data_IF_516197521615
#
_entry.id   IF_516197521615
#
_cell.length_a   1.000
_cell.length_b   1.000
_cell.length_c   1.000
_cell.angle_alpha   90.00
_cell.angle_beta   90.00
_cell.angle_gamma   90.00
#
_symmetry.space_group_name_H-M   'P 1'
#
loop_
_entity.id
_entity.type
_entity.pdbx_description
1 polymer ?
#
# COMPACT_ATOMS: atom_id res chain seq x y z
N UNK A 1 -0.73 -8.40 28.95
CA UNK A 1 -0.29 -7.74 29.73
C UNK A 1 0.33 -8.03 31.35
N UNK A 2 1.63 -7.66 31.57
CA UNK A 2 2.09 -7.92 32.99
C UNK A 2 2.62 -6.54 33.30
N UNK A 3 2.84 -7.14 35.13
CA UNK A 3 3.71 -5.34 35.77
C UNK A 3 4.54 -5.78 36.47
N UNK A 4 5.78 -5.36 36.87
CA UNK A 4 6.91 -5.36 37.34
C UNK A 4 7.25 -4.32 37.79
N UNK A 5 8.19 -4.83 38.91
CA UNK A 5 9.14 -3.34 39.41
C UNK A 5 10.60 -3.18 38.72
N UNK A 6 10.99 -2.34 38.49
CA UNK A 6 12.99 -2.11 38.50
C UNK A 6 13.17 -0.50 38.68
N UNK A 7 14.21 -0.50 39.58
CA UNK A 7 14.60 0.41 40.19
C UNK A 7 13.45 1.34 40.87
N UNK A 8 13.33 2.43 40.22
CA UNK A 8 12.65 3.53 40.99
C UNK A 8 11.20 3.35 40.65
N UNK A 9 10.97 2.20 39.10
CA UNK A 9 9.88 2.23 38.26
C UNK A 9 9.14 1.13 38.54
N UNK A 10 7.52 1.65 38.35
CA UNK A 10 6.52 0.29 38.10
C UNK A 10 6.49 0.05 36.49
N UNK A 11 7.26 -0.79 36.16
CA UNK A 11 6.63 -0.91 34.58
C UNK A 11 5.78 -2.18 33.96
N UNK A 12 5.24 -1.38 33.23
CA UNK A 12 3.87 -2.35 32.69
C UNK A 12 4.48 -2.39 30.93
N UNK A 13 4.09 -4.26 31.02
CA UNK A 13 4.87 -4.87 29.27
C UNK A 13 3.30 -4.82 28.92
N UNK A 14 3.04 -4.46 27.60
CA UNK A 14 1.91 -4.96 27.04
C UNK A 14 2.67 -5.20 25.68
N UNK A 15 1.74 -6.65 24.85
CA UNK A 15 1.95 -7.09 23.85
C UNK A 15 1.05 -6.57 22.69
N UNK A 16 1.61 -6.02 21.72
CA UNK A 16 0.70 -5.58 20.50
C UNK A 16 0.85 -6.36 18.94
N UNK A 17 0.27 -6.36 18.08
CA UNK A 17 0.33 -7.41 17.31
C UNK A 17 1.55 -7.45 16.66
N UNK A 18 2.32 -6.05 16.45
CA UNK A 18 3.36 -5.82 15.71
C UNK A 18 4.68 -5.73 16.61
N UNK A 19 4.63 -5.40 17.90
CA UNK A 19 5.25 -4.52 18.57
C UNK A 19 5.08 -5.01 19.95
N UNK A 20 6.31 -4.49 20.97
CA UNK A 20 6.08 -4.80 22.44
C UNK A 20 6.36 -3.24 23.10
N UNK A 21 5.39 -2.92 24.28
CA UNK A 21 5.66 -1.28 24.44
C UNK A 21 5.85 -1.95 26.19
N UNK A 22 6.72 -1.12 26.56
CA UNK A 22 7.18 -1.30 28.21
C UNK A 22 7.17 0.73 28.78
N UNK A 23 6.16 0.49 29.73
CA UNK A 23 6.34 2.11 30.15
C UNK A 23 6.24 1.95 31.21
N UNK A 24 7.64 2.60 32.17
CA UNK A 24 7.63 2.82 33.50
C UNK A 24 7.25 3.74 33.76
N UNK A 25 6.54 3.71 35.28
CA UNK A 25 5.94 5.24 35.97
C UNK A 25 7.15 5.49 37.38
N UNK A 26 7.53 6.33 37.33
CA UNK A 26 8.28 6.49 38.65
C UNK A 26 7.58 7.86 39.29
N UNK A 27 7.31 7.84 40.51
CA UNK A 27 6.60 8.68 41.20
C UNK A 27 7.85 9.41 42.48
N UNK A 28 8.34 11.04 42.29
CA UNK A 28 9.42 11.49 43.08
C UNK A 28 8.83 13.11 43.29
N UNK A 29 9.36 14.07 43.76
CA UNK A 29 9.47 14.87 43.74
C UNK A 29 10.03 15.44 42.65
N UNK A 30 10.38 16.47 41.80
CA UNK A 30 11.47 17.29 40.76
C UNK A 30 12.49 17.44 41.47
N UNK A 31 12.75 18.30 42.98
CA UNK A 31 13.72 18.35 43.30
C UNK A 31 14.84 17.48 43.63
N UNK A 32 14.25 16.42 43.60
CA UNK A 32 15.27 14.83 44.07
C UNK A 32 16.09 14.40 42.76
N UNK A 33 15.05 14.46 41.54
CA UNK A 33 15.25 13.50 40.59
C UNK A 33 15.75 14.35 39.11
N UNK A 34 15.29 15.95 39.36
CA UNK A 34 15.36 16.52 38.16
C UNK A 34 14.43 16.38 37.17
N UNK A 35 14.03 17.12 36.18
CA UNK A 35 13.45 17.03 34.69
C UNK A 35 14.12 15.67 33.73
N UNK A 36 13.52 14.89 33.23
CA UNK A 36 13.80 13.88 32.00
C UNK A 36 14.72 13.13 32.78
N UNK A 37 14.46 12.76 33.78
CA UNK A 37 15.33 11.83 34.62
C UNK A 37 16.21 10.49 34.08
N UNK A 38 17.52 10.40 33.69
CA UNK A 38 18.91 9.80 33.10
C UNK A 38 18.91 8.39 33.44
N UNK A 39 17.58 7.71 34.30
CA UNK A 39 18.05 6.25 35.68
C UNK A 39 16.76 5.42 34.04
N UNK A 40 16.15 6.52 33.53
CA UNK A 40 15.36 5.95 32.54
C UNK A 40 16.02 4.99 31.54
N UNK A 41 17.11 5.38 30.88
CA UNK A 41 18.08 4.76 30.50
C UNK A 41 18.33 3.55 30.75
N UNK A 42 18.52 3.33 31.93
CA UNK A 42 18.49 2.21 32.49
C UNK A 42 17.38 1.36 33.02
N UNK A 43 16.05 1.18 32.46
CA UNK A 43 15.11 0.45 32.19
C UNK A 43 15.19 -0.46 31.17
N UNK A 44 16.18 0.12 30.09
CA UNK A 44 16.44 -0.51 29.13
C UNK A 44 18.00 -1.46 28.87
N UNK A 45 18.46 -2.10 29.92
CA UNK A 45 20.26 -2.19 29.63
C UNK A 45 20.22 -2.18 28.65
N UNK A 46 21.86 -1.78 28.09
CA UNK A 46 22.34 -2.01 26.49
C UNK A 46 22.62 -3.88 26.33
N UNK A 47 22.93 -4.05 27.24
CA UNK A 47 22.73 -5.63 27.32
C UNK A 47 21.67 -6.33 26.62
N UNK A 48 20.27 -6.03 26.94
CA UNK A 48 19.02 -6.35 26.64
C UNK A 48 19.11 -5.88 25.28
N UNK A 49 19.38 -4.61 25.03
CA UNK A 49 19.30 -4.11 24.13
C UNK A 49 20.26 -4.81 22.42
N UNK A 50 21.29 -5.19 23.06
CA UNK A 50 22.55 -5.43 22.03
C UNK A 50 21.66 -6.98 21.62
N UNK A 51 21.07 -7.78 22.56
CA UNK A 51 20.86 -9.54 22.53
C UNK A 51 19.08 -8.93 21.62
N UNK A 52 18.67 -8.01 21.36
CA UNK A 52 17.29 -8.18 21.13
C UNK A 52 17.05 -8.08 19.72
N UNK A 53 16.70 -9.31 18.45
CA UNK A 53 16.47 -9.06 17.45
C UNK A 53 16.04 -8.10 16.55
N UNK A 54 15.28 -6.92 17.43
CA UNK A 54 14.73 -6.41 17.00
C UNK A 54 15.28 -4.60 17.89
N UNK A 55 14.56 -3.99 16.76
CA UNK A 55 14.63 -2.27 16.69
C UNK A 55 14.35 -1.52 17.81
N UNK A 56 14.61 -0.85 18.31
CA UNK A 56 13.71 0.25 19.17
C UNK A 56 13.27 1.18 18.30
N UNK A 57 11.70 1.35 18.17
CA UNK A 57 10.92 2.20 17.32
C UNK A 57 10.34 3.27 17.50
N UNK A 58 10.18 3.52 18.83
CA UNK A 58 10.00 4.88 19.79
C UNK A 58 10.47 4.74 21.06
N UNK A 59 10.69 5.78 21.78
CA UNK A 59 11.32 6.04 23.29
C UNK A 59 10.51 7.56 23.65
N UNK A 60 9.75 7.25 24.39
CA UNK A 60 9.21 8.61 24.97
C UNK A 60 8.76 9.19 26.42
N UNK A 61 9.40 10.08 26.80
CA UNK A 61 9.51 10.63 28.10
C UNK A 61 8.25 11.52 27.92
N UNK A 62 7.54 11.81 29.48
CA UNK A 62 6.67 12.52 30.07
C UNK A 62 7.16 12.89 31.26
N UNK A 63 7.58 14.24 31.15
CA UNK A 63 7.58 15.01 32.55
C UNK A 63 6.32 15.56 33.27
N UNK A 64 5.59 15.02 34.08
CA UNK A 64 4.06 15.17 34.70
C UNK A 64 4.50 15.81 35.89
N UNK A 65 4.18 17.43 35.92
CA UNK A 65 4.30 18.25 36.82
C UNK A 65 3.42 19.30 37.01
N UNK A 66 3.47 19.78 38.34
CA UNK A 66 1.90 21.20 38.69
C UNK A 66 2.88 22.00 38.10
N UNK A 67 1.29 23.06 37.97
CA UNK A 67 1.40 23.62 36.82
C UNK A 67 2.29 25.50 37.46
N UNK A 68 3.30 25.46 36.92
CA UNK A 68 4.18 27.05 37.59
C UNK A 68 3.53 27.86 36.93
N UNK A 69 4.08 29.05 37.82
CA UNK A 69 3.62 30.49 37.31
C UNK A 69 3.97 30.98 35.89
N UNK A 70 5.27 30.46 35.61
CA UNK A 70 5.76 30.65 34.32
C UNK A 70 5.95 29.55 33.72
N UNK A 71 5.00 28.88 32.40
CA UNK A 71 4.85 27.48 31.81
C UNK A 71 5.99 27.53 31.28
N UNK A 72 6.03 28.95 30.17
CA UNK A 72 7.07 29.06 29.42
C UNK A 72 8.33 29.45 29.22
N UNK A 73 8.67 29.68 30.58
CA UNK A 73 9.93 30.07 31.09
C UNK A 73 10.34 28.79 31.49
N UNK A 74 9.70 28.04 31.95
CA UNK A 74 10.15 26.34 32.79
C UNK A 74 10.41 25.90 30.98
N UNK A 75 10.08 25.55 30.29
CA UNK A 75 9.80 25.25 28.88
C UNK A 75 10.93 25.11 28.11
N UNK A 76 11.57 26.42 28.09
CA UNK A 76 13.14 26.90 27.30
C UNK A 76 14.04 26.44 28.21
N UNK A 77 13.67 26.07 29.32
CA UNK A 77 15.35 25.44 29.86
C UNK A 77 15.22 23.85 29.57
N UNK A 78 14.54 23.28 29.20
CA UNK A 78 13.99 21.70 29.06
C UNK A 78 13.90 21.29 27.56
N UNK A 79 13.47 22.52 26.58
CA UNK A 79 12.95 21.62 25.11
C UNK A 79 14.08 23.24 24.31
N UNK A 80 14.13 23.20 23.09
CA UNK A 80 14.57 24.07 22.23
C UNK A 80 13.08 24.81 21.73
N UNK A 81 14.01 26.43 22.47
CA UNK A 81 12.83 27.09 22.46
C UNK A 81 12.75 27.46 20.94
N UNK A 82 13.13 27.14 19.85
CA UNK A 82 13.08 27.45 18.26
C UNK A 82 11.33 26.72 17.86
N UNK A 83 11.76 25.23 18.64
CA UNK A 83 10.84 24.28 17.70
C UNK A 83 9.45 24.05 19.24
N UNK A 84 9.74 24.62 20.11
CA UNK A 84 8.73 24.26 20.89
C UNK A 84 7.57 24.57 20.27
N UNK A 85 6.54 22.88 20.77
CA UNK A 85 5.07 23.58 20.51
C UNK A 85 4.44 23.88 21.84
N UNK A 86 2.86 24.00 21.94
CA UNK A 86 2.44 23.81 23.09
C UNK A 86 1.14 24.23 23.08
N UNK A 87 0.08 23.62 23.39
CA UNK A 87 -1.54 23.34 24.07
C UNK A 87 -2.05 23.57 25.23
N UNK A 88 -3.04 23.95 25.28
CA UNK A 88 -3.78 23.60 26.54
C UNK A 88 -4.80 22.61 26.10
N UNK A 89 -5.18 21.46 27.16
CA UNK A 89 -6.08 20.80 27.19
C UNK A 89 -6.87 20.65 28.88
N UNK A 90 -8.16 19.90 28.21
CA UNK A 90 -8.96 19.86 29.44
C UNK A 90 -9.58 21.02 30.19
N UNK A 91 -9.84 22.14 29.40
CA UNK A 91 -10.45 23.76 29.68
C UNK A 91 -9.02 24.12 30.03
N UNK A 92 -8.13 24.62 29.39
CA UNK A 92 -7.07 25.05 30.15
C UNK A 92 -6.37 24.66 31.90
N UNK A 93 -6.52 23.62 32.07
CA UNK A 93 -6.19 22.79 33.57
C UNK A 93 -4.69 22.31 32.97
N UNK A 94 -4.41 21.98 32.01
CA UNK A 94 -3.34 21.22 31.29
C UNK A 94 -2.48 21.96 30.52
N UNK A 95 -1.39 22.14 30.63
CA UNK A 95 -0.56 22.94 29.31
C UNK A 95 0.12 21.68 29.14
N UNK A 96 0.51 21.24 27.51
CA UNK A 96 1.07 20.34 27.22
C UNK A 96 2.71 20.43 26.42
N UNK A 97 3.26 20.61 26.07
CA UNK A 97 4.56 20.72 25.42
C UNK A 97 5.32 20.01 25.06
N UNK A 98 5.96 19.87 23.54
CA UNK A 98 7.37 18.95 23.43
C UNK A 98 8.04 20.00 22.33
N UNK A 99 8.86 19.33 21.93
CA UNK A 99 9.70 19.91 20.64
C UNK A 99 10.24 19.05 19.47
N UNK A 100 9.43 17.76 20.13
CA UNK A 100 9.65 16.54 19.03
C UNK A 100 10.96 16.34 18.33
N UNK A 101 12.44 16.93 19.42
CA UNK A 101 13.61 16.79 18.92
C UNK A 101 14.24 15.19 19.44
N UNK A 102 14.57 14.58 19.21
CA UNK A 102 14.96 12.95 19.45
C UNK A 102 15.92 13.58 20.34
N UNK A 103 16.61 12.59 21.34
CA UNK A 103 17.73 12.76 22.18
C UNK A 103 18.59 12.18 21.68
N UNK A 104 19.77 12.75 22.15
CA UNK A 104 20.84 11.54 21.85
C UNK A 104 21.00 10.11 22.13
N UNK A 105 20.05 9.88 23.20
CA UNK A 105 19.68 8.55 23.68
C UNK A 105 18.03 8.08 22.67
N UNK A 106 17.65 8.65 21.94
CA UNK A 106 16.55 8.52 20.94
C UNK A 106 15.32 8.94 21.86
N UNK A 107 15.20 9.57 22.58
CA UNK A 107 14.34 9.73 23.59
C UNK A 107 13.67 11.33 22.58
N UNK A 108 12.42 11.14 22.47
CA UNK A 108 11.28 12.36 22.20
C UNK A 108 11.02 12.48 23.76
N UNK A 109 10.72 13.89 24.19
CA UNK A 109 10.24 14.55 25.22
C UNK A 109 8.80 15.59 25.39
N UNK A 110 7.99 15.02 26.20
CA UNK A 110 7.16 15.55 25.88
C UNK A 110 7.25 16.40 27.47
N UNK A 111 6.23 17.85 28.18
CA UNK A 111 6.33 18.14 29.06
C UNK A 111 4.72 18.47 29.42
N UNK A 112 4.06 18.20 30.97
CA UNK A 112 2.81 18.11 30.93
C UNK A 112 2.57 18.95 32.23
N UNK A 113 2.40 20.06 32.19
CA UNK A 113 2.03 20.78 33.69
C UNK A 113 0.70 20.90 33.70
N UNK A 114 0.06 20.04 35.20
CA UNK A 114 -1.17 20.45 35.55
C UNK A 114 -1.47 21.18 36.31
N UNK A 115 -2.64 21.28 36.55
CA UNK A 115 -3.50 22.33 37.78
C UNK A 115 -3.75 21.32 39.15
N UNK A 116 -2.82 21.59 40.43
CA UNK A 116 -3.74 20.59 41.35
C UNK A 116 -4.81 20.10 41.44
N UNK A 117 -5.89 20.64 41.03
CA UNK A 117 -7.40 20.26 40.69
C UNK A 117 -7.23 19.25 39.70
N UNK A 118 -6.37 19.62 38.73
CA UNK A 118 -7.38 18.30 37.96
C UNK A 118 -7.00 16.70 38.12
N UNK A 119 -7.94 15.36 38.48
CA UNK A 119 -7.95 14.55 38.76
C UNK A 119 -6.83 13.74 37.94
N UNK A 120 -6.24 12.93 38.25
CA UNK A 120 -5.36 11.84 38.23
C UNK A 120 -5.94 11.31 37.09
N UNK A 121 -6.62 10.43 36.94
CA UNK A 121 -7.44 9.90 36.22
C UNK A 121 -7.53 10.67 34.99
N UNK A 122 -8.08 11.92 34.51
CA UNK A 122 -8.06 12.61 33.65
C UNK A 122 -6.19 13.13 32.98
N UNK A 123 -5.48 13.03 33.87
CA UNK A 123 -4.26 13.40 33.50
C UNK A 123 -3.60 12.32 33.14
N UNK A 124 -4.13 10.75 33.74
CA UNK A 124 -3.34 9.49 32.97
C UNK A 124 -3.85 9.52 31.27
N UNK A 125 -4.96 9.80 30.45
CA UNK A 125 -5.87 9.91 29.56
C UNK A 125 -4.93 11.12 28.69
N UNK A 126 -4.15 12.06 29.19
CA UNK A 126 -3.79 13.08 28.34
C UNK A 126 -2.77 12.66 28.05
N UNK A 127 -1.37 11.99 29.10
CA UNK A 127 -0.40 11.38 29.12
C UNK A 127 -0.40 10.03 28.23
N UNK A 128 -1.36 8.94 28.29
CA UNK A 128 -1.98 7.71 27.30
C UNK A 128 -1.66 8.27 26.08
N UNK A 129 -2.79 9.17 25.60
CA UNK A 129 -2.69 10.18 24.26
C UNK A 129 -1.52 10.19 23.71
N UNK A 130 -0.45 11.14 24.56
CA UNK A 130 0.80 11.72 24.41
C UNK A 130 2.02 10.26 23.73
N UNK A 131 1.79 9.39 24.73
CA UNK A 131 2.28 7.98 23.94
C UNK A 131 1.58 7.22 23.03
N UNK A 132 0.57 6.95 23.14
CA UNK A 132 -0.10 6.74 21.48
C UNK A 132 0.15 7.53 20.21
N UNK A 133 0.17 8.62 20.84
CA UNK A 133 0.74 9.46 19.53
C UNK A 133 1.88 9.31 18.78
N UNK A 134 2.87 9.66 19.97
CA UNK A 134 3.97 9.29 19.45
C UNK A 134 4.43 8.02 18.60
N UNK A 135 4.26 6.57 19.65
CA UNK A 135 4.55 5.14 19.35
C UNK A 135 3.65 5.07 17.94
N UNK A 136 2.28 5.22 18.11
CA UNK A 136 1.55 5.11 16.77
C UNK A 136 1.87 6.00 15.42
N UNK A 137 2.59 7.38 15.29
CA UNK A 137 3.42 7.90 14.64
C UNK A 137 4.63 7.49 14.16
N UNK A 138 5.51 6.56 14.94
CA UNK A 138 6.72 6.08 14.58
C UNK A 138 6.29 4.76 13.86
N UNK A 139 5.01 3.80 14.04
CA UNK A 139 4.47 2.86 13.17
C UNK A 139 4.29 3.03 12.37
N UNK A 140 3.09 4.38 11.70
CA UNK A 140 3.21 4.73 10.51
C UNK A 140 4.41 4.81 9.76
N UNK A 141 5.43 5.67 9.91
CA UNK A 141 6.53 5.90 9.45
C UNK A 141 7.30 4.57 8.60
N UNK A 142 6.91 4.17 9.37
CA UNK A 142 7.75 2.59 8.92
C UNK A 142 7.04 2.04 7.19
N UNK A 143 5.98 3.06 6.68
CA UNK A 143 5.91 2.70 5.69
C UNK A 143 6.41 3.82 4.62
N UNK A 144 6.86 4.99 4.95
CA UNK A 144 6.77 5.76 4.22
C UNK A 144 8.44 5.28 3.09
N UNK A 145 9.37 5.16 3.97
CA UNK A 145 10.39 4.41 2.76
C UNK A 145 10.02 3.07 2.06
N UNK A 146 9.24 2.53 2.42
CA UNK A 146 8.46 1.36 1.39
C UNK A 146 7.77 2.38 0.25
N UNK A 147 7.19 2.78 0.69
CA UNK A 147 6.30 3.64 -0.22
C UNK A 147 6.95 4.33 -1.51
N UNK A 148 8.10 4.98 -1.06
CA UNK A 148 9.39 5.39 -2.04
C UNK A 148 10.09 4.84 -2.92
N UNK A 149 10.31 3.56 -2.20
CA UNK A 149 10.72 2.64 -3.09
C UNK A 149 9.96 2.07 -4.24
N UNK A 150 8.62 1.59 -3.44
CA UNK A 150 7.86 1.44 -4.40
C UNK A 150 7.06 2.17 -5.79
N UNK A 151 7.27 3.41 -5.58
CA UNK A 151 6.88 4.82 -6.02
C UNK A 151 8.30 5.25 -6.97
N UNK A 152 9.32 4.45 -7.33
CA UNK A 152 10.71 4.46 -8.00
C UNK A 152 10.30 3.22 -8.84
N UNK A 153 10.09 2.00 -8.10
CA UNK A 153 10.16 0.81 -8.97
C UNK A 153 8.49 0.66 -10.01
N UNK A 154 7.53 1.58 -9.80
CA UNK A 154 6.19 1.85 -10.49
C UNK A 154 6.69 2.40 -11.88
N UNK A 155 7.82 3.88 -11.18
CA UNK A 155 8.01 4.75 -12.13
C UNK A 155 9.09 3.85 -13.45
N UNK A 156 9.84 2.81 -13.59
CA UNK A 156 10.35 2.17 -14.02
C UNK A 156 9.23 1.42 -15.12
N UNK A 157 7.97 0.37 -14.12
CA UNK A 157 7.48 -0.30 -14.74
C UNK A 157 6.38 0.74 -16.03
N UNK A 158 6.12 1.55 -15.46
CA UNK A 158 5.16 2.62 -16.16
C UNK A 158 5.13 2.72 -17.29
N UNK A 159 6.39 2.98 -18.28
CA UNK A 159 6.48 2.86 -19.41
C UNK A 159 6.70 1.76 -20.27
N UNK A 160 7.03 0.98 -20.06
CA UNK A 160 6.64 -0.37 -20.28
C UNK A 160 5.21 -0.78 -20.76
N UNK A 161 4.05 -0.76 -19.82
CA UNK A 161 2.79 -0.28 -19.66
C UNK A 161 2.15 0.20 -20.52
N UNK A 162 2.31 1.32 -20.55
CA UNK A 162 1.90 2.74 -21.35
C UNK A 162 2.42 1.94 -23.25
N UNK A 163 3.13 1.41 -23.31
CA UNK A 163 4.15 0.67 -24.48
C UNK A 163 2.72 -0.32 -24.70
N UNK A 164 2.96 -1.14 -24.20
CA UNK A 164 2.59 -2.39 -24.41
C UNK A 164 0.67 -1.98 -24.57
N UNK A 165 0.36 -0.95 -23.81
CA UNK A 165 -1.03 -0.55 -24.11
C UNK A 165 -1.42 -0.23 -25.47
N UNK A 166 -0.29 0.53 -25.94
CA UNK A 166 -0.30 1.56 -27.15
C UNK A 166 -0.63 0.56 -28.02
N UNK A 167 0.28 -0.41 -27.93
CA UNK A 167 0.38 -1.30 -29.65
C UNK A 167 -0.91 -2.72 -29.36
N UNK A 168 -2.07 -2.49 -28.12
CA UNK A 168 -3.00 -3.17 -28.15
C UNK A 168 -4.22 -2.98 -29.74
N UNK A 169 -3.86 -1.61 -30.40
CA UNK A 169 -4.11 -1.57 -31.24
C UNK A 169 -3.56 -1.44 -33.03
N UNK A 170 -2.73 -2.25 -32.79
CA UNK A 170 -1.42 -2.57 -33.93
C UNK A 170 -1.58 -4.09 -34.02
N UNK A 171 -2.09 -3.85 -35.60
CA UNK A 171 -2.43 -5.21 -36.27
C UNK A 171 -1.12 -5.71 -36.76
N UNK A 172 0.17 -5.03 -36.54
CA UNK A 172 1.40 -5.72 -36.93
C UNK A 172 2.61 -6.94 -36.15
N UNK A 173 1.65 -6.25 -34.99
CA UNK A 173 2.44 -6.94 -33.82
C UNK A 173 1.15 -8.91 -33.41
N UNK A 174 1.84 -9.39 -32.97
CA UNK A 174 1.17 -10.94 -32.78
C UNK A 174 0.58 -10.26 -31.49
N UNK A 175 -0.93 -10.77 -31.16
CA UNK A 175 -1.49 -10.88 -29.95
C UNK A 175 -1.18 -11.54 -28.97
N UNK A 176 -0.73 -12.66 -29.10
CA UNK A 176 0.04 -13.37 -28.28
C UNK A 176 1.17 -13.25 -27.73
N UNK A 177 2.36 -12.81 -28.48
CA UNK A 177 3.27 -11.75 -28.11
C UNK A 177 2.77 -10.54 -26.63
N UNK A 178 2.42 -9.54 -27.64
CA UNK A 178 1.82 -8.86 -26.32
C UNK A 178 1.34 -9.18 -25.07
N UNK A 179 0.60 -10.70 -25.17
CA UNK A 179 -0.28 -11.24 -24.53
C UNK A 179 0.86 -11.60 -23.02
N UNK A 180 1.86 -11.93 -23.44
CA UNK A 180 3.12 -12.45 -22.87
C UNK A 180 3.69 -11.60 -22.47
N UNK A 181 4.16 -10.43 -22.86
CA UNK A 181 4.84 -9.07 -22.44
C UNK A 181 3.93 -9.05 -21.38
N UNK A 182 2.58 -8.68 -21.44
CA UNK A 182 1.75 -7.89 -20.63
C UNK A 182 1.31 -9.07 -19.25
N UNK A 183 1.44 -9.99 -19.26
CA UNK A 183 1.65 -10.94 -18.39
C UNK A 183 2.64 -11.06 -17.47
N UNK A 184 3.78 -10.92 -17.89
CA UNK A 184 5.01 -10.42 -17.35
C UNK A 184 5.04 -9.49 -16.61
N UNK A 185 4.18 -8.25 -16.83
CA UNK A 185 4.04 -6.86 -16.14
C UNK A 185 3.45 -6.98 -14.84
N UNK A 186 2.09 -8.05 -15.28
CA UNK A 186 1.22 -8.12 -14.18
C UNK A 186 1.58 -8.57 -12.88
N UNK A 187 2.35 -9.74 -14.01
CA UNK A 187 3.13 -10.53 -12.20
C UNK A 187 4.23 -9.73 -11.79
N UNK A 188 4.82 -8.61 -12.11
CA UNK A 188 5.60 -7.93 -11.12
C UNK A 188 4.88 -7.00 -10.31
N UNK A 189 3.45 -6.62 -11.15
CA UNK A 189 2.88 -5.72 -10.56
C UNK A 189 1.87 -6.17 -8.88
N UNK A 190 1.11 -7.59 -9.65
CA UNK A 190 0.62 -8.02 -8.02
C UNK A 190 1.84 -8.44 -7.24
N UNK A 191 3.21 -9.06 -7.63
CA UNK A 191 4.29 -9.15 -6.38
C UNK A 191 4.44 -7.94 -5.51
N UNK A 192 4.26 -6.96 -6.08
CA UNK A 192 4.29 -5.36 -5.74
C UNK A 192 3.46 -5.13 -4.33
N UNK A 193 2.33 -6.17 -5.15
CA UNK A 193 1.07 -5.28 -3.98
C UNK A 193 1.05 -6.18 -3.22
N UNK A 194 1.23 -7.66 -3.14
CA UNK A 194 1.31 -8.70 -2.40
C UNK A 194 2.60 -8.10 -1.07
N UNK A 195 3.89 -7.57 -1.57
CA UNK A 195 4.56 -7.03 -0.55
C UNK A 195 4.40 -5.91 0.15
N UNK A 196 3.74 -5.59 -0.70
CA UNK A 196 3.50 -3.38 -0.20
C UNK A 196 2.12 -3.46 1.15
N UNK A 197 1.06 -4.26 0.45
CA UNK A 197 -0.21 -3.91 0.86
C UNK A 197 -0.25 -4.16 2.81
N UNK A 198 -0.11 -5.21 3.08
CA UNK A 198 0.20 -5.32 4.79
C UNK A 198 0.65 -3.56 5.67
N UNK A 199 1.96 -3.51 4.60
CA UNK A 199 2.34 -2.29 5.63
C UNK A 199 1.65 -1.36 5.64
N UNK A 200 1.12 -0.86 3.57
CA UNK A 200 0.50 0.78 3.46
C UNK A 200 -1.07 0.40 4.73
N UNK A 201 -1.43 -0.51 4.68
CA UNK A 201 -2.51 -0.80 5.16
C UNK A 201 -2.46 -0.09 6.92
N UNK A 202 -1.42 -1.05 7.25
CA UNK A 202 -1.22 -1.03 8.66
C UNK A 202 -0.84 0.51 8.70
N UNK A 203 -0.04 1.39 8.11
CA UNK A 203 0.37 2.36 8.19
C UNK A 203 -0.42 3.76 8.05
N UNK A 204 -1.86 3.31 7.47
CA UNK A 204 -3.51 3.99 6.96
C UNK A 204 -3.89 3.74 8.50
N UNK A 205 -3.75 2.17 9.32
CA UNK A 205 -4.44 2.21 10.76
C UNK A 205 -4.27 3.18 11.68
N UNK A 206 -2.50 3.03 11.56
CA UNK A 206 -2.11 3.97 12.92
C UNK A 206 -2.12 5.32 12.61
N UNK A 207 -2.11 5.80 11.30
CA UNK A 207 -2.55 7.27 11.11
C UNK A 207 -4.10 7.63 11.33
N UNK A 208 -4.72 6.76 11.84
CA UNK A 208 -5.84 6.89 11.90
C UNK A 208 -6.16 7.01 13.67
N UNK A 209 -5.41 6.06 14.24
CA UNK A 209 -5.22 6.32 15.96
C UNK A 209 -4.34 7.69 16.03
N UNK A 210 -3.26 7.65 15.16
CA UNK A 210 -2.45 9.29 15.75
C UNK A 210 -3.54 10.78 15.32
N UNK A 211 -4.87 10.43 14.08
CA UNK A 211 -5.79 11.44 13.78
C UNK A 211 -6.46 11.56 15.50
N UNK A 212 -7.52 10.83 15.41
CA UNK A 212 -8.22 10.33 16.71
C UNK A 212 -7.50 10.70 18.31
N UNK A 213 -6.12 10.57 18.30
CA UNK A 213 -5.97 10.88 19.73
C UNK A 213 -5.32 12.42 19.82
N UNK A 214 -5.14 12.94 18.64
CA UNK A 214 -4.94 14.33 18.77
C UNK A 214 -6.31 14.83 18.56
N UNK A 215 -7.43 14.48 17.96
CA UNK A 215 -8.65 14.94 17.83
C UNK A 215 -9.30 14.93 19.16
N UNK A 216 -9.38 13.63 19.90
CA UNK A 216 -9.67 13.51 21.82
C UNK A 216 -8.47 14.57 22.37
N UNK A 217 -7.73 14.65 22.48
CA UNK A 217 -6.75 15.99 22.88
C UNK A 217 -7.23 16.97 23.47
N UNK A 218 -7.95 17.80 22.38
CA UNK A 218 -9.18 19.29 21.95
C UNK A 218 -8.21 20.04 22.66
N UNK A 219 -6.66 20.21 21.86
CA UNK A 219 -5.78 21.43 22.01
C UNK A 219 -6.32 22.47 21.99
N UNK A 220 -5.70 23.94 23.08
CA UNK A 220 -5.85 25.18 22.41
C UNK A 220 -4.83 25.99 22.76
N UNK A 221 -5.12 26.57 21.43
CA UNK A 221 -3.69 27.88 21.80
C UNK A 221 -2.99 28.08 23.14
N UNK A 222 -1.83 28.21 23.52
CA UNK A 222 -1.78 28.60 24.76
C UNK A 222 -0.03 29.56 23.90
N UNK A 223 -0.33 30.61 24.85
CA UNK A 223 0.90 31.72 24.41
C UNK A 223 1.48 31.87 23.36
N UNK A 224 0.49 31.87 22.45
CA UNK A 224 1.45 32.53 20.74
C UNK A 224 2.02 30.74 20.16
N UNK A 225 2.18 30.08 20.84
CA UNK A 225 2.60 28.34 20.54
C UNK A 225 1.62 28.02 19.38
N UNK A 226 2.09 27.47 18.97
CA UNK A 226 1.82 26.42 17.97
C UNK A 226 0.65 24.98 18.85
N UNK A 227 -0.46 24.57 18.23
CA UNK A 227 -0.57 23.31 18.66
C UNK A 227 0.08 21.96 18.10
N UNK A 228 0.40 20.85 18.69
CA UNK A 228 0.70 19.61 18.70
C UNK A 228 -0.15 19.41 17.35
N UNK A 229 -1.16 19.02 16.96
CA UNK A 229 -1.76 18.75 16.07
C UNK A 229 -1.31 19.53 14.84
N UNK A 230 -1.25 20.67 14.67
CA UNK A 230 -0.96 21.63 13.67
C UNK A 230 0.53 21.50 13.31
N UNK A 231 1.67 21.41 13.86
CA UNK A 231 3.09 20.62 13.71
C UNK A 231 2.80 19.57 13.04
N UNK A 232 2.20 18.58 13.94
CA UNK A 232 2.16 17.44 13.25
C UNK A 232 1.56 17.43 11.83
N UNK A 233 0.48 17.51 11.20
CA UNK A 233 -0.07 18.03 10.12
C UNK A 233 0.73 18.80 9.54
N UNK A 234 2.02 19.64 9.41
CA UNK A 234 2.65 20.33 8.71
C UNK A 234 4.04 18.71 8.59
N UNK A 235 4.51 18.20 9.29
CA UNK A 235 5.79 17.26 9.60
C UNK A 235 5.92 15.78 9.19
N UNK A 236 4.36 15.38 9.52
CA UNK A 236 3.79 13.62 9.53
C UNK A 236 3.09 13.51 8.35
N UNK A 237 2.15 14.56 8.04
CA UNK A 237 1.04 14.13 7.07
C UNK A 237 1.27 13.91 5.88
N UNK A 238 2.36 14.85 4.98
CA UNK A 238 3.29 14.65 3.88
C UNK A 238 3.48 13.05 3.63
N UNK A 239 4.20 12.45 4.60
CA UNK A 239 4.51 11.10 4.63
C UNK A 239 3.58 9.83 4.51
N UNK A 240 2.74 9.96 5.02
CA UNK A 240 1.56 9.25 4.78
C UNK A 240 0.90 9.78 3.37
N UNK A 241 0.48 10.88 3.19
CA UNK A 241 0.06 11.16 1.70
C UNK A 241 0.55 10.47 0.75
N UNK A 242 2.19 10.44 0.93
CA UNK A 242 3.31 9.67 -0.11
C UNK A 242 2.56 8.21 -0.25
N UNK A 243 2.04 7.44 0.69
CA UNK A 243 1.90 6.24 0.99
C UNK A 243 0.63 6.10 0.60
N UNK A 244 -0.52 6.76 0.92
CA UNK A 244 -1.30 6.49 -0.20
C UNK A 244 -1.76 6.55 -1.37
N UNK A 245 -1.07 7.94 -2.25
CA UNK A 245 -1.06 8.12 -3.36
C UNK A 245 -0.39 6.79 -4.11
N UNK A 246 0.96 6.13 -3.08
CA UNK A 246 1.60 5.29 -4.17
C UNK A 246 1.10 3.72 -3.78
N UNK A 247 0.39 3.72 -2.94
CA UNK A 247 -0.84 2.51 -3.01
C UNK A 247 -2.13 3.05 -4.06
N UNK A 248 -2.58 4.10 -4.16
CA UNK A 248 -4.00 4.30 -5.03
C UNK A 248 -3.12 4.29 -6.62
N UNK A 249 -1.63 4.27 -6.72
CA UNK A 249 -1.24 4.01 -7.95
C UNK A 249 -0.62 2.97 -8.28
N UNK A 250 -0.49 2.24 -7.70
CA UNK A 250 -0.25 0.64 -7.95
C UNK A 250 -1.59 0.00 -8.19
N UNK A 251 -2.69 0.25 -7.47
CA UNK A 251 -4.08 -0.34 -7.73
C UNK A 251 -4.88 0.05 -9.14
N UNK A 252 -4.48 1.18 -9.64
CA UNK A 252 -4.76 2.01 -10.59
C UNK A 252 -4.15 1.24 -11.81
N UNK A 253 -2.87 0.98 -11.61
CA UNK A 253 -1.79 0.14 -12.73
C UNK A 253 -2.48 -1.35 -13.01
N UNK A 254 -2.81 -1.73 -11.84
CA UNK A 254 -3.27 -3.20 -11.63
C UNK A 254 -4.64 -3.31 -12.64
N UNK A 255 -5.35 -2.34 -12.41
CA UNK A 255 -6.62 -2.02 -13.16
C UNK A 255 -6.55 -2.04 -14.61
N UNK A 256 -5.17 -0.80 -14.73
CA UNK A 256 -5.40 -0.94 -16.33
C UNK A 256 -4.74 -1.82 -17.09
N UNK A 257 -3.88 -3.03 -16.53
CA UNK A 257 -3.14 -3.87 -16.94
C UNK A 257 -4.04 -4.97 -17.37
N UNK A 258 -5.23 -5.36 -16.07
CA UNK A 258 -6.15 -6.34 -15.87
C UNK A 258 -7.08 -5.90 -17.33
N UNK A 259 -7.72 -4.71 -17.67
CA UNK A 259 -8.64 -4.56 -18.53
C UNK A 259 -8.12 -4.55 -20.04
N UNK A 260 -6.75 -4.37 -19.97
CA UNK A 260 -5.20 -4.59 -21.21
C UNK A 260 -5.58 -5.84 -21.69
N UNK A 261 -5.44 -6.71 -20.46
CA UNK A 261 -5.19 -8.46 -20.86
C UNK A 261 -6.65 -8.95 -21.12
N UNK A 262 -7.71 -7.82 -20.69
CA UNK A 262 -9.10 -9.28 -21.43
C UNK A 262 -9.22 -7.80 -22.80
N UNK A 263 -8.53 -7.19 -23.18
CA UNK A 263 -8.71 -7.09 -24.56
C UNK A 263 -7.87 -7.75 -25.49
N UNK A 264 -6.87 -8.00 -24.96
CA UNK A 264 -5.63 -8.64 -26.02
C UNK A 264 -6.31 -10.10 -26.24
N UNK A 265 -7.04 -10.77 -24.99
CA UNK A 265 -7.14 -12.20 -25.24
C UNK A 265 -8.57 -11.85 -25.58
N UNK A 266 -9.33 -11.34 -25.79
CA UNK A 266 -10.44 -11.03 -27.06
C UNK A 266 -9.82 -11.04 -28.47
N UNK A 267 -8.91 -10.27 -28.45
CA UNK A 267 -8.21 -10.05 -29.71
C UNK A 267 -7.72 -11.56 -30.43
N UNK A 268 -7.10 -11.97 -29.34
CA UNK A 268 -6.39 -13.70 -29.68
C UNK A 268 -7.94 -14.66 -29.68
N UNK A 269 -8.73 -14.31 -29.49
CA UNK A 269 -10.17 -15.55 -29.95
C UNK A 269 -11.00 -15.12 -30.80
N UNK A 270 -10.71 -13.99 -31.42
CA UNK A 270 -11.44 -13.63 -32.86
C UNK A 270 -10.16 -14.29 -33.56
N UNK A 271 -8.80 -13.25 -33.73
CA UNK A 271 -7.90 -14.19 -34.50
C UNK A 271 -7.98 -15.70 -35.30
N UNK A 272 -7.84 -16.04 -33.61
CA UNK A 272 -8.43 -18.13 -34.22
C UNK A 272 -9.33 -18.04 -34.24
N UNK A 273 -10.79 -17.63 -33.92
CA UNK A 273 -11.62 -17.77 -35.00
C UNK A 273 -11.74 -17.49 -36.32
N UNK A 274 -11.37 -16.49 -36.54
CA UNK A 274 -11.00 -16.17 -38.24
C UNK A 274 -9.91 -16.93 -38.96
N UNK A 275 -8.76 -17.70 -38.31
CA UNK A 275 -7.89 -18.82 -39.11
C UNK A 275 -8.22 -19.62 -39.10
N UNK A 276 -9.76 -20.35 -37.64
CA UNK A 276 -10.41 -21.56 -38.29
C UNK A 276 -11.35 -21.25 -39.28
N UNK A 277 -12.13 -20.25 -39.69
CA UNK A 277 -12.99 -20.09 -40.64
C UNK A 277 -12.61 -20.11 -41.72
N UNK A 278 -11.05 -19.64 -42.25
CA UNK A 278 -10.37 -19.92 -43.23
C UNK A 278 -9.44 -21.25 -43.62
N UNK A 279 -9.73 -21.70 -42.47
CA UNK A 279 -9.41 -23.49 -42.70
C UNK A 279 -10.14 -24.30 -43.32
N UNK A 280 -11.37 -23.67 -42.86
CA UNK A 280 -13.03 -24.81 -42.92
C UNK A 280 -13.15 -24.14 -43.83
N UNK A 281 -13.07 -23.30 -45.02
CA UNK A 281 -13.38 -22.14 -46.35
C UNK A 281 -12.17 -23.02 -46.95
N UNK A 282 -10.66 -23.31 -46.83
CA UNK A 282 -10.09 -24.33 -47.72
C UNK A 282 -10.79 -25.57 -47.99
N UNK A 283 -10.79 -25.99 -46.88
CA UNK A 283 -11.48 -27.27 -46.67
C UNK A 283 -12.80 -27.68 -47.91
N UNK A 284 -13.61 -26.74 -47.68
CA UNK A 284 -14.88 -26.92 -48.78
C UNK A 284 -14.68 -26.47 -49.97
N UNK A 285 -13.70 -25.53 -50.40
CA UNK A 285 -13.16 -25.29 -51.61
C UNK A 285 -12.60 -26.61 -52.45
N UNK A 286 -11.73 -27.40 -51.36
CA UNK A 286 -11.06 -28.61 -51.78
C UNK A 286 -12.18 -29.66 -51.82
N UNK A 287 -12.70 -29.66 -51.13
CA UNK A 287 -13.82 -30.82 -51.05
C UNK A 287 -14.83 -30.45 -52.36
N UNK A 288 -15.28 -29.55 -52.63
CA UNK A 288 -15.83 -29.14 -53.62
C UNK A 288 -15.28 -29.34 -55.17
N UNK A 289 -13.91 -29.18 -55.11
CA UNK A 289 -13.04 -29.30 -56.40
C UNK A 289 -13.36 -30.92 -56.60
N UNK A 290 -12.56 -31.23 -55.87
CA UNK A 290 -12.38 -33.20 -56.24
C UNK A 290 -13.85 -33.22 -56.29
N UNK A 291 -15.15 -33.19 -55.82
CA UNK A 291 -16.36 -33.76 -55.80
C UNK A 291 -16.92 -33.33 -57.45
N UNK A 292 -16.42 -32.13 -57.82
CA UNK A 292 -16.97 -31.61 -59.63
C UNK A 292 -16.16 -31.72 -60.35
N UNK A 293 -14.84 -32.29 -60.85
CA UNK A 293 -13.22 -33.24 -61.08
C UNK A 293 -14.07 -34.69 -61.35
N UNK A 294 -14.13 -34.99 -59.89
CA UNK A 294 -14.59 -36.75 -60.14
C UNK A 294 -15.92 -36.76 -61.38
N UNK A 295 -17.11 -35.79 -60.67
CA UNK A 295 -18.48 -35.78 -61.30
C UNK A 295 -18.54 -36.12 -62.74
N UNK A 296 -17.80 -34.77 -63.19
CA UNK A 296 -17.32 -34.51 -64.82
C UNK A 296 -16.49 -35.21 -65.47
N UNK A 297 -15.64 -36.32 -64.55
CA UNK A 297 -14.77 -37.07 -65.13
C UNK A 297 -15.58 -39.07 -65.25
N UNK A 298 -16.85 -39.06 -64.54
CA UNK A 298 -17.53 -40.08 -64.62
C UNK A 298 -18.71 -39.71 -66.09
N UNK A 299 -19.15 -38.76 -65.52
CA UNK A 299 -20.28 -38.28 -66.19
C UNK A 299 -19.91 -37.86 -67.46
N UNK A 300 -18.97 -37.20 -68.08
CA UNK A 300 -18.81 -37.30 -69.35
C UNK A 300 -18.78 -38.51 -70.34
N UNK A 301 -18.26 -39.78 -70.21
CA UNK A 301 -18.16 -41.16 -70.63
C UNK A 301 -19.31 -41.99 -70.42
N UNK A 302 -20.31 -41.16 -69.73
CA UNK A 302 -21.68 -42.20 -69.76
C UNK A 302 -22.34 -41.73 -70.61
N UNK A 303 -22.54 -40.22 -70.41
CA UNK A 303 -23.21 -39.26 -71.56
C UNK A 303 -22.60 -39.69 -73.19
N UNK A 304 -21.50 -39.72 -73.41
CA UNK A 304 -20.95 -39.92 -74.87
C UNK A 304 -21.10 -41.44 -74.79
N UNK A 305 -21.19 -42.69 -73.91
CA UNK A 305 -22.42 -44.04 -74.22
C UNK A 305 -23.54 -44.41 -74.49
N UNK A 306 -24.10 -43.30 -73.57
CA UNK A 306 -25.69 -43.33 -73.74
C UNK A 306 -25.77 -42.53 -75.46
N UNK A 307 -24.94 -41.54 -75.80
CA UNK A 307 -25.72 -40.65 -76.81
C UNK A 307 -25.01 -41.88 -78.68
N UNK A 308 -23.69 -42.60 -78.27
CA UNK A 308 -23.44 -44.02 -79.16
C UNK A 308 -24.11 -44.84 -79.18
N UNK A 309 -25.05 -45.52 -78.11
CA UNK A 309 -25.46 -46.53 -78.10
C UNK A 309 -27.21 -45.91 -78.56
N UNK A 310 -27.39 -44.71 -78.75
CA UNK A 310 -28.45 -44.15 -79.23
C UNK A 310 -28.20 -43.85 -81.04
N UNK A 311 -27.13 -43.85 -80.87
CA UNK A 311 -26.85 -43.77 -82.38
C UNK A 311 -26.47 -44.83 -83.29
N UNK A 312 -26.24 -45.92 -82.62
CA UNK A 312 -26.60 -47.10 -82.93
C UNK A 312 -27.19 -47.85 -83.17
N UNK A 313 -28.10 -47.43 -82.03
CA UNK A 313 -29.63 -48.29 -82.53
C UNK A 313 -30.43 -47.70 -83.50
N UNK A 314 -30.46 -46.51 -83.82
CA UNK A 314 -30.97 -45.44 -84.58
C UNK A 314 -30.01 -46.36 -85.99
N UNK A 315 -29.16 -46.13 -85.74
CA UNK A 315 -28.45 -46.99 -87.21
C UNK A 315 -29.16 -48.38 -87.38
N UNK A 316 -29.48 -49.31 -86.76
CA UNK A 316 -29.71 -50.63 -86.59
C UNK A 316 -31.17 -50.90 -87.12
N UNK A 317 -31.76 -49.86 -86.67
CA UNK A 317 -33.46 -49.58 -87.74
C UNK A 317 -33.68 -49.45 -88.92
N UNK A 318 -32.37 -48.72 -89.17
CA UNK A 318 -32.32 -48.04 -90.99
C UNK A 318 -32.14 -49.03 -91.56
N UNK A 319 -31.17 -50.21 -91.13
CA UNK A 319 -30.65 -51.23 -91.86
C UNK A 319 -31.87 -52.38 -91.94
N UNK A 320 -33.42 -52.38 -91.91
CA UNK A 320 -33.94 -53.46 -91.51
C UNK A 320 -35.09 -53.53 -92.50
N UNK A 321 -35.26 -52.93 -93.08
CA UNK A 321 -35.95 -52.69 -95.13
C UNK A 321 -35.03 -52.27 -96.11
N UNK A 322 -34.24 -53.55 -96.31
CA UNK A 322 -33.80 -54.43 -97.88
C UNK A 322 -33.87 -55.32 -97.64
#
# INVERSE_FOLDING_TARGET
HHTFHRGAYRVVWDSHAEFVSYSGFATGSQEDRGPFDPEADHLFPAEWLSAWPTRRIAAVQVEVLAMPDDPIRQLRRWLDPTRTVASTVLGASVVIASDFVMTANGWTRFVVFADPATGPGRLGRVVQRLLDIETYRAMAMLGYPRAQQLNRTLAQLEPRIVELVAELGDEARPAEEALHDLLSVTEDLEALSMHHDFRAGATLAYDAIVVDRLRALNENRYAGRQLIRDFLNRRYRPAIRTVESTQSRLLRRLEQVDRAGDLLRTRVDVARQAQNQRVLESMDRNAAGIEKEWLMAVLTPLVLLGAWLGMRWLRSRIHRHE
#
